data_IF_192618920313
#
_entry.id   IF_192618920313
#
_cell.length_a   1.000
_cell.length_b   1.000
_cell.length_c   1.000
_cell.angle_alpha   90.00
_cell.angle_beta   90.00
_cell.angle_gamma   90.00
#
_symmetry.space_group_name_H-M   'P 1'
#
loop_
_entity.id
_entity.type
_entity.pdbx_description
1 polymer ?
#
# COMPACT_ATOMS: atom_id res chain seq x y z
N UNK A 1 0.59 -54.53 78.98
CA UNK A 1 -0.62 -53.79 78.12
C UNK A 1 0.36 -52.94 76.96
N UNK A 2 1.09 -53.63 76.13
CA UNK A 2 1.42 -52.44 75.21
C UNK A 2 1.55 -53.46 73.57
N UNK A 3 0.65 -53.85 72.93
CA UNK A 3 0.27 -54.61 71.71
C UNK A 3 -0.85 -53.88 71.00
N UNK A 4 -1.51 -53.14 71.56
CA UNK A 4 -2.79 -52.45 70.35
C UNK A 4 -2.09 -51.14 69.85
N UNK A 5 -1.15 -50.43 69.55
CA UNK A 5 -1.62 -49.45 69.28
C UNK A 5 -0.60 -49.12 67.80
N UNK A 6 0.20 -50.53 67.52
CA UNK A 6 1.10 -50.29 66.17
C UNK A 6 0.22 -51.05 64.86
N UNK A 7 -1.15 -51.66 65.47
CA UNK A 7 -1.86 -51.88 64.17
C UNK A 7 -2.79 -50.98 63.38
N UNK A 8 -3.23 -50.24 63.87
CA UNK A 8 -3.96 -49.05 63.39
C UNK A 8 -3.49 -47.84 62.92
N UNK A 9 -2.10 -47.70 62.86
CA UNK A 9 -1.11 -46.63 62.26
C UNK A 9 -0.98 -47.72 60.65
N UNK A 10 -1.05 -48.17 61.05
CA UNK A 10 -0.39 -49.51 59.26
C UNK A 10 -1.66 -49.15 58.50
N UNK A 11 -3.32 -48.95 58.86
CA UNK A 11 -4.21 -49.33 58.51
C UNK A 11 -4.78 -48.20 58.02
N UNK A 12 -4.37 -47.14 58.78
CA UNK A 12 -4.42 -45.84 58.20
C UNK A 12 -3.16 -45.20 57.17
N UNK A 13 -1.81 -45.69 57.40
CA UNK A 13 -1.35 -44.93 56.38
C UNK A 13 -1.25 -45.97 54.69
N UNK A 14 -1.68 -47.27 54.73
CA UNK A 14 -2.44 -48.05 53.59
C UNK A 14 -3.49 -47.06 52.78
N UNK A 15 -4.51 -46.81 53.83
CA UNK A 15 -5.17 -46.22 53.39
C UNK A 15 -5.54 -44.96 52.61
N UNK A 16 -4.09 -44.21 53.19
CA UNK A 16 -3.60 -43.15 52.72
C UNK A 16 -2.96 -42.73 51.36
N UNK A 17 -2.07 -43.91 51.04
CA UNK A 17 -1.07 -44.04 49.99
C UNK A 17 -2.03 -44.83 48.77
N UNK A 18 -3.10 -45.20 49.11
CA UNK A 18 -4.11 -45.57 47.99
C UNK A 18 -5.20 -44.54 47.49
N UNK A 19 -5.33 -43.85 48.63
CA UNK A 19 -6.33 -42.51 48.43
C UNK A 19 -5.38 -41.39 47.19
N UNK A 20 -3.91 -41.38 47.25
CA UNK A 20 -3.20 -41.10 46.58
C UNK A 20 -2.57 -41.68 45.38
N UNK A 21 -2.37 -42.76 45.06
CA UNK A 21 -2.67 -43.30 43.51
C UNK A 21 -4.14 -43.00 42.62
N UNK A 22 -5.17 -43.40 43.57
CA UNK A 22 -6.16 -43.14 42.85
C UNK A 22 -6.61 -41.40 42.21
N UNK A 23 -6.08 -40.64 42.69
CA UNK A 23 -5.32 -39.10 42.04
C UNK A 23 -4.49 -38.43 40.96
N UNK A 24 -4.10 -39.28 41.00
CA UNK A 24 -2.42 -39.83 39.95
C UNK A 24 -3.30 -39.86 38.82
N UNK A 25 -3.67 -40.78 38.55
CA UNK A 25 -4.51 -41.42 37.24
C UNK A 25 -5.68 -40.64 37.08
N UNK A 26 -5.72 -39.43 37.22
CA UNK A 26 -6.68 -38.33 36.63
C UNK A 26 -6.35 -37.36 36.11
N UNK A 27 -5.23 -37.10 35.87
CA UNK A 27 -3.80 -36.45 35.33
C UNK A 27 -3.73 -36.33 33.79
N UNK A 28 -4.30 -37.65 33.35
CA UNK A 28 -4.31 -37.28 31.55
C UNK A 28 -5.27 -36.86 31.03
N UNK A 29 -5.04 -35.09 31.20
CA UNK A 29 -5.36 -34.73 30.65
C UNK A 29 -5.80 -35.14 29.17
N UNK A 30 -6.80 -34.78 28.82
CA UNK A 30 -6.99 -35.00 27.53
C UNK A 30 -6.85 -34.12 26.77
N UNK A 31 -5.75 -33.63 25.92
CA UNK A 31 -5.73 -32.42 25.11
C UNK A 31 -7.08 -32.53 24.28
N UNK A 32 -7.16 -31.64 24.50
CA UNK A 32 -8.62 -30.95 24.04
C UNK A 32 -7.72 -30.99 23.02
N UNK A 33 -7.61 -31.41 21.86
CA UNK A 33 -7.82 -30.60 20.27
C UNK A 33 -8.90 -29.65 20.11
N UNK A 34 -8.66 -28.65 20.48
CA UNK A 34 -8.95 -27.84 19.93
C UNK A 34 -9.00 -27.82 18.68
N UNK A 35 -9.89 -28.38 18.05
CA UNK A 35 -9.62 -28.20 16.27
C UNK A 35 -9.61 -26.31 16.69
N UNK A 36 -8.84 -26.63 15.90
CA UNK A 36 -7.77 -24.89 15.93
C UNK A 36 -9.25 -24.68 14.59
N UNK A 37 -10.06 -23.79 15.39
CA UNK A 37 -11.11 -22.89 13.40
C UNK A 37 -9.36 -22.21 13.13
N UNK A 38 -9.66 -22.73 11.91
CA UNK A 38 -8.31 -22.41 10.86
C UNK A 38 -7.99 -21.01 10.89
N UNK A 39 -7.00 -21.27 12.04
CA UNK A 39 -6.50 -19.01 12.83
C UNK A 39 -6.25 -18.67 11.14
N UNK A 40 -6.89 -17.38 11.07
CA UNK A 40 -5.95 -16.45 10.27
C UNK A 40 -4.93 -16.23 10.08
N UNK A 41 -4.21 -16.43 8.78
CA UNK A 41 -2.71 -16.27 9.57
C UNK A 41 -1.88 -14.63 9.28
N UNK A 42 -1.08 -14.06 9.94
CA UNK A 42 -1.12 -12.55 9.58
C UNK A 42 -0.54 -12.24 8.57
N UNK A 43 -1.04 -11.06 8.48
CA UNK A 43 -0.79 -10.57 6.39
C UNK A 43 -0.54 -9.08 7.30
N UNK A 44 0.65 -8.45 7.01
CA UNK A 44 0.65 -6.60 7.44
C UNK A 44 1.34 -6.44 5.90
N UNK A 45 0.31 -4.80 5.37
CA UNK A 45 -0.01 -4.36 4.84
C UNK A 45 0.29 -2.95 5.06
N UNK A 46 1.46 -2.53 4.34
CA UNK A 46 2.18 -1.14 4.13
C UNK A 46 1.96 -0.41 3.52
N UNK A 47 0.88 0.69 3.68
CA UNK A 47 0.45 1.85 2.91
C UNK A 47 1.89 2.27 2.21
N UNK A 48 1.24 3.25 1.14
CA UNK A 48 2.26 4.10 0.54
C UNK A 48 2.31 5.79 1.54
N UNK A 49 1.13 5.99 1.90
CA UNK A 49 1.16 7.28 2.91
C UNK A 49 0.11 6.83 3.48
N UNK A 50 -0.09 8.09 4.49
CA UNK A 50 -0.97 7.91 6.05
C UNK A 50 -2.62 7.35 4.84
N UNK A 51 -3.52 6.90 6.09
CA UNK A 51 -4.62 6.58 5.44
C UNK A 51 -5.54 7.75 4.55
N UNK A 52 -5.81 7.54 3.79
CA UNK A 52 -6.67 8.30 2.85
C UNK A 52 -7.59 7.39 2.09
N UNK A 53 -8.65 7.78 0.91
CA UNK A 53 -9.39 8.16 0.27
C UNK A 53 -8.68 6.68 -1.03
N UNK A 54 -7.79 6.85 -1.52
CA UNK A 54 -6.70 5.67 -2.26
C UNK A 54 -6.83 4.55 -1.44
N UNK A 55 -6.81 4.03 -0.37
CA UNK A 55 -6.99 3.38 0.18
C UNK A 55 -8.32 2.11 0.52
N UNK A 56 -9.41 2.86 -0.03
CA UNK A 56 -10.61 2.97 0.79
C UNK A 56 -11.09 1.46 0.42
N UNK A 57 -10.68 0.57 -0.94
CA UNK A 57 -11.09 -0.69 -1.23
C UNK A 57 -10.66 -1.31 -0.03
N UNK A 58 -9.14 -1.36 0.74
CA UNK A 58 -9.01 -2.34 1.70
C UNK A 58 -9.59 -1.81 2.93
N UNK A 59 -10.18 -0.78 3.07
CA UNK A 59 -10.96 -0.91 4.52
C UNK A 59 -12.26 -1.00 4.10
N UNK A 60 -12.20 -1.21 3.49
CA UNK A 60 -14.03 -1.87 3.16
C UNK A 60 -14.04 -3.27 3.24
N UNK A 61 -12.97 -4.15 2.26
CA UNK A 61 -12.76 -5.82 2.38
C UNK A 61 -11.98 -5.71 4.17
N UNK A 62 -12.03 -4.89 4.67
CA UNK A 62 -11.35 -5.15 5.80
C UNK A 62 -12.54 -4.97 6.76
N UNK A 63 -13.43 -4.03 6.55
CA UNK A 63 -14.51 -3.88 7.39
C UNK A 63 -16.14 -4.90 7.27
N UNK A 64 -15.85 -5.30 5.91
CA UNK A 64 -17.00 -6.51 5.27
C UNK A 64 -16.25 -7.91 6.07
N UNK A 65 -14.77 -7.96 6.63
CA UNK A 65 -14.03 -9.42 6.80
C UNK A 65 -14.22 -10.75 5.99
N UNK A 66 -13.82 -9.91 4.59
CA UNK A 66 -13.19 -10.69 3.31
C UNK A 66 -11.70 -11.16 3.70
N UNK A 67 -10.93 -10.38 3.96
CA UNK A 67 -9.54 -11.12 3.80
C UNK A 67 -9.68 -12.41 5.28
N UNK A 68 -10.56 -11.91 6.57
CA UNK A 68 -10.93 -13.10 7.33
C UNK A 68 -11.49 -14.58 6.93
N UNK A 69 -12.51 -14.00 5.92
CA UNK A 69 -12.72 -14.98 5.12
C UNK A 69 -12.25 -16.11 3.75
N UNK A 70 -11.06 -15.48 3.69
CA UNK A 70 -10.15 -15.97 2.97
C UNK A 70 -8.78 -16.20 3.70
N UNK A 71 -8.54 -16.64 4.75
CA UNK A 71 -8.18 -17.08 5.80
C UNK A 71 -6.76 -16.33 6.33
N UNK A 72 -7.34 -14.44 6.10
CA UNK A 72 -6.18 -13.72 5.95
C UNK A 72 -6.18 -12.74 7.44
N UNK A 73 -5.83 -12.28 8.28
CA UNK A 73 -5.82 -11.58 9.59
C UNK A 73 -5.04 -9.86 9.01
N UNK A 74 -5.52 -9.59 7.86
CA UNK A 74 -4.67 -8.39 7.17
C UNK A 74 -4.63 -7.39 8.61
N UNK A 75 -3.62 -6.53 8.57
CA UNK A 75 -2.96 -5.29 9.23
C UNK A 75 -2.62 -4.47 8.54
N UNK A 76 -3.13 -3.03 8.13
CA UNK A 76 -2.67 -1.93 7.39
C UNK A 76 -2.03 -0.91 8.64
N UNK A 77 -1.23 -0.75 8.11
CA UNK A 77 0.20 0.07 8.88
C UNK A 77 0.72 1.50 7.88
N UNK A 78 0.19 2.71 8.52
CA UNK A 78 0.89 3.91 7.63
C UNK A 78 2.34 3.37 7.74
N UNK A 79 2.82 3.90 7.26
CA UNK A 79 4.72 4.79 7.20
C UNK A 79 4.86 6.22 7.98
N UNK A 80 5.86 5.87 8.07
CA UNK A 80 6.62 7.01 9.11
C UNK A 80 7.54 7.70 8.27
N UNK A 81 8.35 7.76 6.87
CA UNK A 81 8.20 8.61 6.01
C UNK A 81 8.22 8.08 5.01
N UNK A 82 7.81 8.57 3.83
CA UNK A 82 7.01 8.57 2.48
C UNK A 82 7.97 7.64 1.48
N UNK A 83 9.36 6.99 2.31
CA UNK A 83 10.42 6.40 0.81
C UNK A 83 10.42 5.19 1.64
N UNK A 84 9.65 4.90 2.69
CA UNK A 84 10.29 3.22 3.96
C UNK A 84 9.49 2.36 3.37
N UNK A 85 8.09 2.18 2.50
CA UNK A 85 7.54 0.78 2.50
C UNK A 85 8.12 -0.30 1.60
N UNK A 86 9.31 -0.04 0.39
CA UNK A 86 9.76 -0.73 -0.27
C UNK A 86 11.03 -1.41 0.76
N UNK A 87 11.41 -0.46 1.63
CA UNK A 87 13.22 -0.99 2.11
C UNK A 87 12.28 -2.04 2.68
N UNK A 88 11.25 -1.64 3.73
CA UNK A 88 10.34 -2.56 4.99
C UNK A 88 10.13 -4.03 4.43
N UNK A 89 9.37 -3.43 2.88
CA UNK A 89 9.09 -4.72 2.62
C UNK A 89 10.53 -5.64 1.75
N UNK A 90 11.49 -5.48 1.40
CA UNK A 90 12.59 -5.71 0.83
C UNK A 90 12.99 -6.43 2.24
N UNK A 91 13.44 -5.55 3.67
CA UNK A 91 13.90 -6.32 5.00
C UNK A 91 13.17 -7.47 5.05
N UNK A 92 12.12 -7.69 4.90
CA UNK A 92 11.26 -8.89 5.35
C UNK A 92 10.40 -8.59 6.27
N UNK A 93 10.48 -7.25 6.63
CA UNK A 93 9.48 -6.75 7.68
C UNK A 93 8.10 -6.63 7.59
N UNK A 94 7.28 -6.97 6.42
CA UNK A 94 5.98 -6.46 5.55
C UNK A 94 5.89 -7.91 4.87
N UNK A 95 4.39 -8.12 4.47
CA UNK A 95 3.90 -9.43 3.95
C UNK A 95 4.19 -8.73 2.59
N UNK A 96 3.09 -7.52 2.25
CA UNK A 96 3.38 -6.38 1.08
C UNK A 96 3.23 -4.89 1.76
N UNK A 97 3.83 -4.45 0.21
CA UNK A 97 3.57 -2.55 0.29
C UNK A 97 3.21 -2.12 -0.77
N UNK A 98 2.32 -1.45 -0.59
CA UNK A 98 1.75 -0.13 -1.53
C UNK A 98 2.89 0.52 -1.85
N UNK A 99 2.71 0.89 -3.58
CA UNK A 99 3.96 1.38 -3.77
C UNK A 99 3.74 2.13 -5.00
N UNK A 100 4.65 2.88 -5.75
CA UNK A 100 4.45 2.66 -7.38
C UNK A 100 5.51 2.55 -8.41
N UNK A 101 4.24 2.10 -9.50
CA UNK A 101 4.95 1.64 -10.27
C UNK A 101 6.44 2.03 -11.21
N UNK A 102 7.02 3.47 -11.01
CA UNK A 102 8.12 3.84 -10.91
C UNK A 102 9.42 3.73 -9.95
N UNK A 103 8.52 3.43 -8.92
CA UNK A 103 9.67 3.42 -7.83
C UNK A 103 9.85 1.92 -7.42
N UNK A 104 8.89 0.97 -8.05
CA UNK A 104 9.26 -0.13 -8.09
C UNK A 104 10.46 -0.43 -9.28
N UNK A 105 10.52 0.39 -10.28
CA UNK A 105 11.19 -0.28 -11.20
C UNK A 105 12.23 0.40 -11.03
N UNK A 106 12.95 1.68 -9.70
CA UNK A 106 13.93 2.13 -9.77
C UNK A 106 14.42 1.29 -8.38
N UNK A 107 13.57 0.67 -7.70
CA UNK A 107 14.41 -0.46 -6.20
C UNK A 107 14.83 -1.54 -7.42
N UNK A 108 14.20 -2.57 -8.30
CA UNK A 108 14.29 -3.47 -9.06
C UNK A 108 15.72 -2.97 -9.92
N UNK A 109 15.78 -1.54 -10.36
CA UNK A 109 17.35 -0.98 -11.07
C UNK A 109 18.49 -1.17 -10.14
N UNK A 110 18.27 -0.74 -8.51
CA UNK A 110 19.24 -1.16 -7.56
C UNK A 110 19.42 -2.39 -7.11
N UNK A 111 18.84 -3.84 -7.73
CA UNK A 111 18.91 -4.92 -7.08
C UNK A 111 18.53 -5.48 -6.34
N UNK A 112 16.68 -4.84 -5.41
CA UNK A 112 15.90 -5.25 -5.02
C UNK A 112 15.22 -6.61 -5.88
N UNK A 113 14.76 -7.54 -5.22
CA UNK A 113 13.88 -8.57 -5.86
C UNK A 113 12.15 -8.37 -5.29
N UNK A 114 11.86 -7.60 -6.03
CA UNK A 114 10.44 -7.14 -5.85
C UNK A 114 9.71 -7.31 -7.31
N UNK A 115 8.11 -7.47 -6.78
CA UNK A 115 7.58 -7.50 -7.92
C UNK A 115 5.80 -6.85 -7.73
N UNK A 116 4.94 -6.75 -8.55
CA UNK A 116 3.78 -6.21 -8.55
C UNK A 116 2.80 -7.23 -8.47
N UNK A 117 2.27 -7.62 -8.24
CA UNK A 117 1.13 -8.21 -7.71
C UNK A 117 -0.32 -8.15 -8.09
N UNK A 118 -0.32 -6.63 -8.27
CA UNK A 118 -1.82 -5.98 -8.87
C UNK A 118 -1.50 -4.47 -8.53
N UNK A 119 -2.67 -3.70 -9.62
CA UNK A 119 -2.75 -2.34 -9.44
C UNK A 119 -3.90 -2.07 -8.56
N UNK A 120 -3.96 -0.79 -7.80
CA UNK A 120 -4.62 -0.18 -7.05
C UNK A 120 -5.29 1.20 -7.71
N UNK A 121 -4.66 1.94 -8.49
CA UNK A 121 -4.97 2.42 -9.84
C UNK A 121 -3.79 2.78 -10.70
N UNK A 122 -4.94 2.25 -11.88
CA UNK A 122 -3.58 2.18 -13.37
C UNK A 122 -3.83 3.38 -13.86
N UNK A 123 -3.74 4.55 -13.43
CA UNK A 123 -3.44 5.97 -14.27
C UNK A 123 -2.80 7.16 -13.20
N UNK A 124 -1.87 7.69 -13.59
CA UNK A 124 -0.82 8.41 -12.69
C UNK A 124 -2.08 9.68 -11.69
N UNK A 125 -1.69 9.87 -10.75
CA UNK A 125 -2.37 10.71 -9.99
C UNK A 125 -1.79 11.89 -9.41
N UNK A 126 -0.44 11.52 -9.54
CA UNK A 126 0.91 12.43 -9.88
C UNK A 126 0.74 13.47 -10.05
N UNK A 127 1.09 14.76 -9.58
CA UNK A 127 0.48 16.16 -10.06
C UNK A 127 1.83 17.21 -9.85
N UNK A 128 1.68 18.39 -10.22
CA UNK A 128 2.74 19.70 -10.46
C UNK A 128 1.66 19.98 -9.99
N UNK A 129 1.40 20.89 -8.45
CA UNK A 129 0.50 21.43 -8.12
C UNK A 129 1.02 22.86 -7.29
N UNK A 130 0.19 23.89 -7.66
CA UNK A 130 0.95 25.19 -7.20
C UNK A 130 -0.42 26.02 -7.14
N UNK A 131 -0.14 26.94 -5.94
CA UNK A 131 -1.25 28.02 -5.82
C UNK A 131 -0.92 29.02 -6.84
N UNK A 132 -1.87 30.41 -7.06
CA UNK A 132 -2.11 31.54 -7.82
C UNK A 132 -1.07 32.15 -7.70
N UNK A 133 -0.36 32.43 -6.30
CA UNK A 133 0.75 33.42 -5.91
C UNK A 133 1.65 32.93 -6.51
N UNK A 134 1.71 31.37 -6.35
CA UNK A 134 3.33 30.62 -7.00
C UNK A 134 3.52 31.45 -8.73
N UNK A 135 2.42 32.16 -9.54
CA UNK A 135 2.39 32.13 -11.22
C UNK A 135 2.88 30.77 -11.91
N UNK A 136 2.47 29.53 -11.11
CA UNK A 136 2.90 28.38 -12.26
C UNK A 136 1.55 28.31 -13.02
N UNK A 137 1.99 27.86 -14.34
CA UNK A 137 0.65 27.31 -15.33
C UNK A 137 0.88 26.15 -15.94
N UNK A 138 2.02 26.24 -16.52
CA UNK A 138 3.09 25.08 -16.94
C UNK A 138 4.40 24.78 -16.12
N UNK A 139 4.92 23.43 -16.93
CA UNK A 139 6.28 23.21 -16.73
C UNK A 139 7.14 24.23 -16.55
N UNK A 140 7.03 25.10 -17.88
CA UNK A 140 8.49 25.66 -17.71
C UNK A 140 8.04 26.97 -16.82
N UNK A 141 7.12 27.42 -16.39
CA UNK A 141 7.00 28.56 -15.49
C UNK A 141 7.94 28.17 -14.15
N UNK A 142 8.11 26.75 -13.89
CA UNK A 142 8.81 26.25 -12.56
C UNK A 142 10.44 26.81 -12.38
N UNK A 143 10.79 27.43 -13.63
CA UNK A 143 12.68 27.80 -14.13
C UNK A 143 12.33 28.96 -12.61
N UNK A 144 13.29 28.82 -11.95
CA UNK A 144 14.43 29.49 -11.24
C UNK A 144 12.93 29.17 -9.27
N UNK A 145 11.93 28.69 -9.34
CA UNK A 145 11.40 28.25 -8.58
C UNK A 145 11.40 27.18 -7.46
N UNK A 146 11.18 26.91 -6.49
CA UNK A 146 11.38 25.95 -5.38
C UNK A 146 9.53 24.90 -5.55
N UNK A 147 10.32 23.65 -5.95
CA UNK A 147 9.31 22.89 -6.14
C UNK A 147 9.55 21.60 -4.30
N UNK A 148 8.45 21.59 -4.07
CA UNK A 148 8.13 20.31 -3.18
C UNK A 148 8.60 19.43 -3.55
N UNK A 149 8.84 17.99 -2.73
CA UNK A 149 8.58 16.36 -3.27
C UNK A 149 8.34 15.74 -1.80
N UNK A 150 8.34 14.76 -1.99
CA UNK A 150 8.03 13.62 -0.69
C UNK A 150 8.96 13.09 0.23
N UNK A 151 10.47 13.32 -0.82
CA UNK A 151 11.34 12.77 -0.95
C UNK A 151 11.32 11.29 -1.51
N UNK A 152 10.29 10.94 -2.23
CA UNK A 152 10.93 9.50 -2.80
C UNK A 152 11.88 9.97 -4.03
N UNK A 153 12.29 8.52 -3.99
CA UNK A 153 13.44 8.81 -5.22
C UNK A 153 12.59 8.88 -6.35
N UNK A 154 11.79 8.56 -6.94
CA UNK A 154 10.81 8.54 -8.24
C UNK A 154 10.54 9.92 -8.39
N UNK A 155 10.09 11.03 -7.27
CA UNK A 155 9.90 12.32 -7.92
C UNK A 155 11.20 13.12 -8.06
N UNK A 156 12.27 12.52 -7.73
CA UNK A 156 12.59 13.74 -8.28
C UNK A 156 13.45 13.31 -9.91
N UNK A 157 13.23 11.92 -10.02
CA UNK A 157 13.17 11.63 -11.46
C UNK A 157 12.45 12.31 -12.40
N UNK A 158 10.80 11.89 -12.24
CA UNK A 158 9.61 12.21 -12.47
C UNK A 158 9.56 14.02 -12.58
N UNK A 159 10.57 14.50 -11.60
CA UNK A 159 10.88 15.94 -11.71
C UNK A 159 12.02 16.57 -12.61
N UNK A 160 12.57 15.69 -12.80
CA UNK A 160 13.81 16.05 -13.95
C UNK A 160 13.19 15.66 -15.35
N UNK A 161 12.49 14.68 -15.77
CA UNK A 161 11.79 14.41 -17.09
C UNK A 161 10.41 15.60 -17.17
N UNK A 162 9.89 16.00 -16.88
CA UNK A 162 9.01 16.66 -16.65
C UNK A 162 9.71 18.25 -17.32
N UNK A 163 10.57 18.75 -16.33
CA UNK A 163 11.79 19.68 -16.93
C UNK A 163 12.51 20.27 -18.19
N UNK A 164 12.67 18.35 -18.36
CA UNK A 164 13.50 17.86 -19.71
C UNK A 164 12.75 18.16 -21.30
N UNK A 165 11.23 17.71 -20.63
CA UNK A 165 10.20 18.19 -21.58
C UNK A 165 9.70 19.28 -21.99
N UNK A 166 10.24 20.10 -21.25
CA UNK A 166 9.83 21.72 -20.99
C UNK A 166 10.95 22.46 -21.23
N UNK A 167 11.96 21.44 -22.23
CA UNK A 167 13.28 22.26 -22.56
C UNK A 167 13.96 23.01 -21.68
N UNK A 168 14.31 22.35 -20.55
CA UNK A 168 14.40 23.53 -18.99
C UNK A 168 15.80 22.14 -18.34
N UNK A 169 17.11 22.38 -17.96
CA UNK A 169 17.90 21.50 -17.50
C UNK A 169 17.24 21.30 -16.07
N UNK A 170 17.50 19.75 -15.60
CA UNK A 170 17.51 19.51 -14.66
C UNK A 170 17.53 20.29 -13.42
N UNK A 171 18.76 21.04 -13.63
CA UNK A 171 18.96 22.71 -12.08
C UNK A 171 17.74 23.50 -12.41
N UNK A 172 17.00 23.71 -13.40
CA UNK A 172 16.46 24.63 -13.27
C UNK A 172 14.77 25.03 -12.26
N UNK A 173 14.80 24.46 -11.81
CA UNK A 173 14.16 23.96 -10.78
C UNK A 173 14.87 23.63 -9.03
N UNK A 174 14.90 24.28 -8.08
CA UNK A 174 15.44 23.86 -6.78
C UNK A 174 14.16 23.05 -6.16
N UNK A 175 14.69 21.72 -6.08
CA UNK A 175 13.93 20.89 -5.13
C UNK A 175 14.09 20.50 -3.90
N UNK A 176 12.97 20.08 -2.96
CA UNK A 176 13.35 20.01 -1.57
C UNK A 176 12.41 19.67 -0.69
N UNK A 177 13.02 18.06 -0.20
CA UNK A 177 12.18 17.48 0.39
C UNK A 177 11.70 17.99 1.81
N UNK A 178 10.22 17.77 1.83
CA UNK A 178 8.54 18.37 2.80
C UNK A 178 8.51 17.24 3.25
N UNK A 179 8.38 16.07 2.81
CA UNK A 179 7.77 14.79 3.36
C UNK A 179 6.49 15.08 3.20
N UNK A 180 5.74 14.57 4.48
CA UNK A 180 4.14 14.37 4.27
C UNK A 180 3.39 15.74 3.90
N UNK A 181 3.81 16.97 4.13
CA UNK A 181 3.48 18.25 3.99
C UNK A 181 3.73 19.34 2.99
N UNK A 182 3.01 18.22 1.92
CA UNK A 182 2.94 19.04 0.59
C UNK A 182 2.42 20.02 0.48
N UNK A 183 1.15 20.40 0.96
CA UNK A 183 -0.07 21.28 0.93
C UNK A 183 0.34 22.11 2.21
N UNK A 184 1.00 22.15 3.04
CA UNK A 184 1.49 22.85 4.46
C UNK A 184 2.09 23.88 3.78
N UNK A 185 3.81 22.97 2.75
CA UNK A 185 4.81 23.57 2.68
C UNK A 185 4.19 24.85 1.37
N UNK A 186 3.36 24.63 0.56
CA UNK A 186 2.85 25.49 -0.42
C UNK A 186 2.17 26.47 0.25
N UNK A 187 0.81 26.29 1.66
CA UNK A 187 0.30 27.55 2.17
C UNK A 187 1.04 28.20 2.88
N UNK A 188 2.16 27.55 3.39
CA UNK A 188 3.36 28.34 4.02
C UNK A 188 4.17 29.43 3.23
N UNK A 189 4.04 29.30 1.60
CA UNK A 189 5.10 29.95 1.10
C UNK A 189 6.89 29.12 0.98
N UNK A 190 6.71 28.02 1.98
CA UNK A 190 8.39 27.23 1.76
C UNK A 190 8.39 26.90 0.69
N UNK A 191 7.76 26.44 -0.12
CA UNK A 191 7.69 26.18 -1.83
C UNK A 191 6.92 26.88 -2.62
N UNK A 192 7.23 26.73 -4.02
CA UNK A 192 6.15 27.72 -4.95
C UNK A 192 5.49 26.73 -5.55
N UNK A 193 5.79 25.74 -6.09
CA UNK A 193 4.91 24.16 -6.27
C UNK A 193 5.52 23.06 -5.69
N UNK A 194 4.38 21.68 -5.41
CA UNK A 194 4.80 20.59 -5.01
C UNK A 194 4.58 19.29 -6.34
N UNK A 195 5.50 18.72 -6.79
CA UNK A 195 5.16 17.30 -7.16
C UNK A 195 5.40 16.31 -6.22
N UNK A 196 4.70 15.51 -7.07
CA UNK A 196 3.93 14.12 -5.97
C UNK A 196 2.51 14.44 -5.18
N UNK A 197 2.33 15.75 -4.84
CA UNK A 197 0.31 15.78 -4.85
C UNK A 197 -0.41 15.53 -6.11
N UNK A 198 -1.57 14.49 -5.55
CA UNK A 198 -2.43 13.99 -6.05
C UNK A 198 -3.55 14.49 -6.49
N UNK A 199 -4.16 14.60 -8.15
CA UNK A 199 -5.21 15.70 -8.58
C UNK A 199 -6.53 15.35 -7.92
N UNK A 200 -6.38 14.21 -7.45
CA UNK A 200 -7.67 13.12 -6.52
C UNK A 200 -7.57 13.55 -5.53
N UNK A 201 -6.90 13.99 -4.40
CA UNK A 201 -6.66 14.36 -3.09
C UNK A 201 -5.94 15.83 -2.61
N UNK A 202 -4.72 15.96 -2.87
CA UNK A 202 -4.03 17.48 -2.67
C UNK A 202 -4.70 18.56 -3.07
N UNK A 203 -4.86 18.25 -4.12
CA UNK A 203 -6.10 19.27 -5.26
C UNK A 203 -7.39 19.27 -4.58
N UNK A 204 -7.78 18.60 -3.97
CA UNK A 204 -9.65 18.69 -3.47
C UNK A 204 -9.09 19.56 -2.14
N UNK A 205 -8.24 19.23 -1.62
CA UNK A 205 -7.74 19.38 -0.47
C UNK A 205 -7.66 21.16 -0.35
N UNK A 206 -7.09 21.74 -1.61
CA UNK A 206 -6.83 23.02 -1.24
C UNK A 206 -8.20 23.64 -2.11
N UNK A 207 -8.96 22.77 -2.93
CA UNK A 207 -10.06 23.10 -3.33
C UNK A 207 -11.11 23.36 -1.99
N UNK A 208 -11.29 22.90 -1.21
CA UNK A 208 -12.45 22.32 0.24
C UNK A 208 -11.77 23.50 1.01
N UNK A 209 -10.31 24.13 0.75
CA UNK A 209 -9.80 25.08 1.66
C UNK A 209 -10.14 26.30 1.10
N UNK A 210 -10.59 26.88 -0.34
CA UNK A 210 -10.90 27.45 -0.51
C UNK A 210 -9.94 28.17 -1.68
N UNK A 211 -8.82 27.23 -1.71
CA UNK A 211 -7.93 27.62 -2.61
C UNK A 211 -7.85 27.41 -4.23
N UNK A 212 -7.36 28.24 -5.05
CA UNK A 212 -7.75 27.26 -6.45
C UNK A 212 -5.96 27.20 -7.18
N UNK A 213 -6.13 26.01 -7.00
CA UNK A 213 -4.57 25.16 -7.33
C UNK A 213 -4.58 25.34 -8.56
N UNK A 214 -3.47 25.62 -9.63
CA UNK A 214 -2.92 25.12 -10.73
C UNK A 214 -2.63 23.26 -10.82
N UNK A 215 -2.85 22.58 -11.31
CA UNK A 215 -2.88 21.24 -11.09
C UNK A 215 -2.71 20.67 -12.52
N UNK A 216 -1.30 20.38 -12.63
CA UNK A 216 -0.44 19.50 -13.88
C UNK A 216 -0.16 18.18 -13.75
N UNK A 217 -1.17 17.35 -14.39
CA UNK A 217 -1.32 15.83 -14.24
C UNK A 217 0.52 15.61 -14.77
N UNK A 218 1.03 14.59 -14.23
CA UNK A 218 2.53 13.80 -14.89
C UNK A 218 2.23 13.66 -16.35
N UNK A 219 1.58 12.95 -16.36
CA UNK A 219 1.08 12.50 -17.71
C UNK A 219 0.93 13.70 -18.91
N UNK A 220 0.35 14.82 -18.60
CA UNK A 220 0.64 16.30 -19.33
C UNK A 220 1.99 16.69 -19.47
N UNK A 221 2.55 16.42 -18.29
CA UNK A 221 4.33 17.00 -18.30
C UNK A 221 5.02 16.51 -18.88
N UNK A 222 5.49 15.54 -20.19
CA UNK A 222 6.16 14.43 -20.48
C UNK A 222 6.90 13.56 -20.16
N UNK A 223 5.42 12.84 -18.86
CA UNK A 223 5.50 11.33 -17.95
C UNK A 223 4.85 10.60 -19.03
N UNK A 224 4.87 9.67 -19.53
CA UNK A 224 4.39 7.92 -20.17
C UNK A 224 3.26 8.23 -18.72
N UNK A 225 1.74 7.61 -19.51
CA UNK A 225 0.88 7.11 -18.10
C UNK A 225 1.66 5.57 -17.31
N UNK A 226 1.78 5.33 -15.95
CA UNK A 226 1.80 3.93 -15.60
C UNK A 226 0.78 4.33 -14.64
N UNK A 227 1.01 2.81 -13.83
CA UNK A 227 0.16 2.50 -12.17
C UNK A 227 0.41 3.05 -11.40
N UNK A 228 -0.47 4.27 -10.87
CA UNK A 228 0.07 5.13 -9.68
C UNK A 228 0.42 4.04 -8.53
N UNK A 229 -0.94 3.15 -8.26
CA UNK A 229 -0.61 2.52 -7.16
C UNK A 229 -0.61 1.24 -7.17
N UNK A 230 0.97 0.86 -6.93
CA UNK A 230 0.76 -1.31 -6.76
C UNK A 230 0.50 -1.75 -5.92
N UNK A 231 0.63 -2.89 -5.75
CA UNK A 231 0.45 -4.03 -4.14
C UNK A 231 2.06 -4.63 -4.80
N UNK A 232 3.06 -4.62 -3.78
CA UNK A 232 4.33 -5.22 -4.36
C UNK A 232 4.51 -6.19 -3.05
N UNK A 233 5.12 -7.09 -3.73
CA UNK A 233 5.75 -8.05 -2.51
C UNK A 233 7.29 -8.47 -2.66
N UNK A 234 7.74 -9.16 -2.20
CA UNK A 234 8.85 -9.99 -2.24
C UNK A 234 9.08 -10.91 -3.48
N UNK A 235 9.71 -11.26 -4.61
CA UNK A 235 9.63 -12.38 -5.40
C UNK A 235 9.67 -13.72 -5.12
N UNK A 236 10.10 -13.91 -3.84
CA UNK A 236 10.03 -15.20 -3.09
C UNK A 236 8.84 -15.10 -2.51
N UNK A 237 8.25 -14.26 -1.98
CA UNK A 237 6.70 -14.36 -1.63
C UNK A 237 5.79 -14.86 -2.58
N UNK A 238 5.68 -14.22 -3.70
CA UNK A 238 5.34 -14.65 -4.79
C UNK A 238 5.26 -15.67 -5.36
N UNK A 239 6.62 -16.29 -5.24
CA UNK A 239 6.56 -18.07 -5.51
C UNK A 239 6.10 -18.77 -4.58
N UNK A 240 6.63 -17.97 -3.27
CA UNK A 240 6.10 -19.56 -1.79
C UNK A 240 4.84 -19.39 -1.26
N UNK A 241 3.91 -17.97 -1.71
CA UNK A 241 2.35 -17.78 -1.11
C UNK A 241 1.52 -17.37 -2.04
N UNK A 242 1.69 -17.97 -3.38
CA UNK A 242 0.14 -17.85 -4.34
C UNK A 242 -0.68 -17.87 -3.75
N UNK A 243 -0.97 -19.04 -2.75
CA UNK A 243 -1.93 -19.35 -2.20
C UNK A 243 -3.19 -17.75 -1.60
N UNK A 244 -2.21 -17.17 -0.45
CA UNK A 244 -2.40 -16.47 0.43
C UNK A 244 -2.35 -14.93 -0.54
N UNK A 245 -1.83 -15.02 -1.67
CA UNK A 245 -1.75 -13.60 -2.49
C UNK A 245 -3.37 -13.59 -3.54
N UNK A 246 -3.94 -14.58 -3.82
CA UNK A 246 -4.94 -15.05 -4.25
C UNK A 246 -5.97 -14.77 -3.65
N UNK A 247 -5.86 -15.62 -2.63
CA UNK A 247 -7.10 -15.05 -1.49
C UNK A 247 -7.47 -13.72 -1.06
N UNK A 248 -5.59 -12.91 -0.63
CA UNK A 248 -5.70 -10.85 -0.12
C UNK A 248 -6.28 -10.41 -1.40
N UNK A 249 -6.39 -10.63 -3.00
CA UNK A 249 -6.78 -9.83 -3.48
C UNK A 249 -8.03 -10.68 -4.66
N UNK A 250 -8.60 -11.55 -4.31
CA UNK A 250 -9.95 -11.98 -4.16
C UNK A 250 -11.24 -10.88 -2.98
N UNK A 251 -10.32 -10.85 -2.06
CA UNK A 251 -11.00 -9.93 -1.03
C UNK A 251 -11.13 -8.12 -1.18
N UNK A 252 -9.60 -8.07 -1.78
CA UNK A 252 -9.48 -6.58 -2.25
C UNK A 252 -10.69 -6.58 -3.16
N UNK A 253 -10.24 -7.17 -4.42
CA UNK A 253 -11.79 -6.96 -5.57
C UNK A 253 -12.99 -7.01 -5.14
N UNK A 254 -13.51 -7.66 -3.89
CA UNK A 254 -14.59 -7.58 -2.94
C UNK A 254 -15.04 -5.89 -2.33
N UNK A 255 -13.77 -5.72 -1.60
CA UNK A 255 -14.16 -4.23 -1.25
C UNK A 255 -14.01 -3.04 -2.49
N UNK A 256 -13.50 -3.39 -3.44
CA UNK A 256 -13.25 -2.25 -4.10
C UNK A 256 -14.69 -2.39 -5.34
N UNK A 257 -15.55 -3.34 -5.04
CA UNK A 257 -16.75 -3.40 -5.50
C UNK A 257 -17.85 -3.24 -4.53
N UNK A 258 -17.78 -3.15 -3.51
CA UNK A 258 -18.45 -2.24 -1.97
C UNK A 258 -17.96 -0.64 -2.36
N UNK A 259 -16.64 -0.37 -2.55
CA UNK A 259 -16.84 1.18 -3.16
C UNK A 259 -17.28 1.67 -4.33
N UNK A 260 -17.11 1.12 -5.40
CA UNK A 260 -18.21 1.10 -6.28
C UNK A 260 -19.34 1.67 -6.50
N UNK A 261 -20.17 0.59 -5.33
CA UNK A 261 -21.71 0.39 -4.51
C UNK A 261 -21.79 2.09 -4.40
N UNK A 262 -21.30 1.71 -3.04
CA UNK A 262 -21.91 3.22 -2.24
C UNK A 262 -20.15 3.55 -1.71
N UNK A 263 -19.82 4.53 -2.49
CA UNK A 263 -18.67 5.82 -2.25
C UNK A 263 -18.72 6.36 -1.13
N UNK A 264 -19.81 6.74 -0.63
CA UNK A 264 -20.56 7.41 0.73
C UNK A 264 -19.95 6.66 2.10
N UNK A 265 -20.38 5.16 2.00
CA UNK A 265 -20.20 4.31 2.91
C UNK A 265 -18.93 3.50 2.86
N UNK A 266 -17.90 3.85 1.63
CA UNK A 266 -16.54 3.67 2.00
C UNK A 266 -15.87 4.44 2.49
N UNK A 267 -16.35 6.04 2.02
CA UNK A 267 -15.63 7.35 2.67
C UNK A 267 -16.05 7.14 4.43
N UNK A 268 -17.14 6.89 4.81
CA UNK A 268 -17.14 6.82 6.42
C UNK A 268 -15.86 5.55 6.82
N UNK A 269 -16.41 4.29 6.64
CA UNK A 269 -15.14 3.69 6.88
C UNK A 269 -13.54 3.90 6.95
N UNK A 270 -13.19 4.72 5.58
CA UNK A 270 -12.05 5.39 5.65
C UNK A 270 -11.60 6.11 6.93
N UNK A 271 -12.43 7.15 7.65
CA UNK A 271 -12.72 8.19 8.34
C UNK A 271 -12.86 7.10 10.07
N UNK A 272 -13.57 6.19 10.07
CA UNK A 272 -13.67 5.18 10.82
C UNK A 272 -12.42 4.64 11.48
N UNK A 273 -11.80 4.35 10.30
CA UNK A 273 -10.60 3.89 10.94
C UNK A 273 -9.21 5.08 11.04
N UNK A 274 -9.85 6.19 10.09
CA UNK A 274 -8.85 7.55 11.20
C UNK A 274 -9.71 8.35 10.92
N UNK A 275 -10.06 9.03 12.40
CA UNK A 275 -11.08 9.97 12.43
C UNK A 275 -10.53 11.27 12.28
N UNK A 276 -9.55 11.32 12.31
CA UNK A 276 -8.79 13.04 12.00
C UNK A 276 -9.30 13.18 10.17
N UNK A 277 -9.39 12.33 9.63
CA UNK A 277 -9.69 12.33 8.26
C UNK A 277 -10.91 13.21 8.07
N UNK A 278 -11.13 14.18 7.35
CA UNK A 278 -12.17 14.83 7.02
C UNK A 278 -13.09 13.83 6.07
N UNK A 279 -14.22 13.70 6.32
CA UNK A 279 -15.18 12.86 5.69
C UNK A 279 -15.51 13.65 3.87
N UNK A 280 -15.94 14.63 4.01
CA UNK A 280 -15.76 15.93 2.62
C UNK A 280 -14.84 15.44 1.72
N UNK A 281 -13.42 15.27 2.14
CA UNK A 281 -12.43 15.32 1.76
C UNK A 281 -12.44 13.82 0.69
N UNK A 282 -12.70 12.70 1.55
CA UNK A 282 -12.60 11.52 1.41
C UNK A 282 -13.64 11.18 0.39
N UNK A 283 -14.90 11.02 0.28
CA UNK A 283 -15.60 11.47 -0.38
C UNK A 283 -15.71 11.50 -1.61
N UNK A 284 -14.87 12.93 -2.02
CA UNK A 284 -14.92 13.94 -3.14
C UNK A 284 -13.56 13.02 -3.63
N UNK A 285 -12.61 12.50 -3.37
CA UNK A 285 -11.39 11.77 -3.64
C UNK A 285 -11.73 10.51 -3.83
N UNK A 286 -12.45 9.50 -3.68
CA UNK A 286 -12.77 8.23 -3.88
C UNK A 286 -13.64 9.05 -5.33
N UNK A 287 -14.97 9.28 -5.26
CA UNK A 287 -15.54 9.35 -6.47
C UNK A 287 -14.62 9.92 -7.74
N UNK A 288 -13.48 10.83 -7.22
CA UNK A 288 -12.68 10.89 -8.31
C UNK A 288 -11.53 10.20 -8.69
N UNK A 289 -11.06 8.93 -8.06
CA UNK A 289 -9.97 7.79 -7.85
C UNK A 289 -11.07 7.18 -8.95
N UNK A 290 -12.40 6.75 -8.67
CA UNK A 290 -12.86 5.33 -9.19
C UNK A 290 -12.97 5.51 -10.55
N UNK A 291 -12.67 6.04 -11.70
CA UNK A 291 -12.46 6.14 -13.26
C UNK A 291 -10.78 5.46 -13.11
N UNK A 292 -10.55 6.40 -12.85
CA UNK A 292 -8.70 6.01 -12.40
C UNK A 292 -7.79 4.24 -11.97
N UNK A 293 -9.04 4.09 -11.37
CA UNK A 293 -8.76 2.62 -10.13
C UNK A 293 -9.54 1.22 -11.29
N UNK A 294 -10.26 1.64 -12.26
CA UNK A 294 -11.01 1.16 -13.27
C UNK A 294 -9.68 -0.04 -14.13
N UNK A 295 -10.21 -1.17 -14.33
CA UNK A 295 -9.64 -2.25 -15.53
C UNK A 295 -9.85 -1.75 -16.83
N UNK A 296 -9.30 -2.01 -17.93
CA UNK A 296 -10.22 -2.23 -18.81
C UNK A 296 -11.42 -3.22 -18.86
N UNK A 297 -12.31 -2.95 -19.87
CA UNK A 297 -13.46 -4.03 -20.10
C UNK A 297 -13.10 -5.11 -20.10
N UNK A 298 -13.38 -6.34 -19.52
CA UNK A 298 -12.75 -7.44 -19.08
C UNK A 298 -12.16 -8.03 -18.26
N UNK A 299 -11.26 -7.49 -18.06
CA UNK A 299 -10.05 -7.21 -17.07
C UNK A 299 -10.35 -7.24 -15.84
N UNK A 300 -10.04 -8.04 -14.95
CA UNK A 300 -10.47 -8.14 -13.27
C UNK A 300 -9.66 -6.65 -12.63
N UNK A 301 -10.15 -6.52 -11.61
CA UNK A 301 -9.18 -5.11 -11.01
C UNK A 301 -7.97 -5.84 -10.46
N UNK A 302 -7.47 -4.97 -10.23
CA UNK A 302 -5.93 -5.08 -10.45
C UNK A 302 -4.96 -5.70 -11.23
N UNK A 303 -5.71 -5.34 -12.66
CA UNK A 303 -4.85 -5.42 -13.79
C UNK A 303 -3.74 -4.36 -13.89
N UNK A 304 -3.02 -5.02 -14.84
CA UNK A 304 -1.84 -4.40 -15.17
C UNK A 304 -1.20 -4.53 -16.61
N UNK A 305 -1.32 -3.61 -17.20
CA UNK A 305 -1.16 -3.12 -18.32
C UNK A 305 0.54 -3.99 -19.12
N UNK A 306 0.79 -5.23 -19.72
CA UNK A 306 1.70 -6.26 -20.00
C UNK A 306 2.51 -4.49 -20.95
N UNK A 307 1.81 -4.16 -22.32
CA UNK A 307 2.23 -3.02 -22.92
C UNK A 307 3.02 -1.49 -22.37
N UNK A 308 1.68 -1.52 -21.48
CA UNK A 308 1.82 -0.09 -21.04
C UNK A 308 3.36 -0.04 -20.12
N UNK A 309 3.60 -1.28 -19.27
CA UNK A 309 4.76 -1.58 -18.16
C UNK A 309 5.64 -1.40 -18.93
N UNK A 310 5.83 -2.54 -20.02
CA UNK A 310 7.05 -2.10 -20.91
C UNK A 310 7.96 -1.14 -21.76
N UNK A 311 6.38 -0.16 -22.31
CA UNK A 311 6.34 1.11 -22.96
C UNK A 311 7.27 2.16 -21.32
N UNK A 312 6.59 2.23 -20.26
CA UNK A 312 7.07 2.43 -18.94
C UNK A 312 8.27 2.86 -18.90
N UNK A 313 8.66 1.23 -18.68
CA UNK A 313 10.29 0.74 -18.42
C UNK A 313 11.37 1.00 -19.28
N UNK A 314 11.06 1.11 -20.33
CA UNK A 314 11.81 1.58 -21.91
C UNK A 314 11.41 3.15 -21.86
N UNK A 315 10.65 4.05 -21.78
CA UNK A 315 10.86 5.19 -21.15
C UNK A 315 11.86 5.43 -20.22
N UNK A 316 11.74 5.13 -18.57
CA UNK A 316 12.68 5.32 -17.47
C UNK A 316 14.45 5.29 -17.84
N UNK A 317 14.07 4.11 -19.09
CA UNK A 317 15.66 3.89 -19.25
C UNK A 317 16.01 4.83 -20.45
N UNK A 318 15.60 5.55 -21.23
CA UNK A 318 15.53 6.31 -22.49
C UNK A 318 16.21 7.87 -21.89
N UNK A 319 15.40 7.96 -20.59
CA UNK A 319 15.34 9.15 -19.98
C UNK A 319 16.72 9.05 -18.71
N UNK A 320 17.18 7.75 -18.83
CA UNK A 320 18.43 7.62 -17.80
C UNK A 320 17.85 7.43 -16.62
N UNK A 321 16.85 7.23 -16.29
CA UNK A 321 16.39 7.31 -14.71
C UNK A 321 16.30 5.97 -14.34
N UNK A 322 16.96 4.81 -15.34
CA UNK A 322 17.07 3.63 -14.65
C UNK A 322 18.53 3.02 -15.16
N UNK A 323 19.57 2.32 -14.65
CA UNK A 323 20.74 2.17 -15.38
C UNK A 323 21.16 1.05 -16.12
N UNK A 324 19.91 0.22 -16.24
CA UNK A 324 19.63 -0.95 -16.64
C UNK A 324 18.89 -1.08 -17.92
N UNK A 325 18.91 -1.27 -18.71
CA UNK A 325 17.34 -1.66 -20.08
C UNK A 325 16.55 -2.82 -19.56
N UNK A 326 15.20 -2.73 -20.06
CA UNK A 326 14.10 -3.51 -19.33
C UNK A 326 14.19 -4.74 -19.95
N UNK A 327 13.54 -5.70 -19.43
CA UNK A 327 13.79 -7.07 -20.30
C UNK A 327 15.12 -8.18 -19.96
N UNK A 328 15.85 -7.82 -19.07
CA UNK A 328 17.46 -8.31 -18.61
C UNK A 328 16.67 -9.16 -17.50
N UNK A 329 15.56 -8.82 -16.76
CA UNK A 329 15.25 -9.87 -15.45
C UNK A 329 13.74 -10.41 -15.81
N UNK A 330 13.41 -11.11 -14.67
CA UNK A 330 11.83 -11.50 -14.74
C UNK A 330 10.88 -10.29 -14.62
N UNK A 331 10.05 -9.87 -15.60
CA UNK A 331 9.03 -9.18 -15.78
C UNK A 331 8.57 -8.46 -13.87
N UNK A 332 8.67 -7.07 -13.94
CA UNK A 332 8.65 -6.17 -12.74
C UNK A 332 6.82 -6.66 -12.09
N UNK A 333 6.27 -6.94 -12.57
CA UNK A 333 4.74 -7.33 -12.56
C UNK A 333 4.93 -8.70 -13.09
N UNK A 334 3.11 -9.21 -12.35
CA UNK A 334 2.38 -10.18 -12.69
C UNK A 334 1.33 -10.19 -12.52
N UNK A 335 0.07 -11.07 -13.02
CA UNK A 335 -1.35 -10.64 -13.02
C UNK A 335 -1.54 -12.26 -12.53
N UNK A 336 -0.58 -13.34 -12.21
CA UNK A 336 -1.28 -14.86 -11.84
C UNK A 336 -2.52 -14.65 -10.81
N UNK A 337 -1.95 -13.90 -10.05
CA UNK A 337 -2.79 -13.91 -8.66
C UNK A 337 -4.00 -13.10 -8.73
N UNK A 338 -4.64 -12.65 -9.65
CA UNK A 338 -5.96 -11.79 -9.97
C UNK A 338 -6.82 -12.53 -9.94
N UNK A 339 -8.02 -12.21 -9.89
CA UNK A 339 -9.41 -13.21 -9.56
C UNK A 339 -9.85 -13.80 -11.56
N UNK A 340 -9.58 -14.93 -11.58
CA UNK A 340 -10.12 -15.14 -13.17
C UNK A 340 -8.89 -15.11 -13.77
N UNK A 341 -7.19 -15.30 -12.87
CA UNK A 341 -5.77 -14.99 -14.06
C UNK A 341 -5.02 -16.52 -13.60
N UNK A 342 -4.44 -17.04 -14.20
CA UNK A 342 -3.49 -17.90 -13.72
C UNK A 342 -4.37 -19.30 -13.53
N UNK A 343 -3.04 -19.86 -13.65
CA UNK A 343 -3.86 -21.53 -13.40
C UNK A 343 -4.95 -21.98 -11.99
#
# INVERSE_FOLDING_TARGET
MRACAVGRARTVLLALLAGACLVALGACGAKQDTLSASGTKPFTVMLDWFPNADHAALYAALAQGDFRAVGLDVKLVAPSQADEPLKLLAAGKLDMAISYEPELLLARDQGLRLVSVGALVQRPLTSIIALPSAHVSSVADLRGKTVGTAGIPYQTAMLTAALHAAHLGAGSAKEVNVGFNLVGAMLSGKVDATLGGYWNYEAIQLALAHRSPTVIPVDQAGVPSYDELVLVVREQDARTRGQDLRGFLQALSRGEREVRADPAAAAELVVKANPSLQHKLQLESIRRTLPAAQPPPGKPFGWQNPTAWAHFAEWMYSERLTNHPPGAELPPYTNEYLPGQGI
#
